data_IF_253398369991
#
_entry.id   IF_253398369991
#
_cell.length_a   1.000
_cell.length_b   1.000
_cell.length_c   1.000
_cell.angle_alpha   90.00
_cell.angle_beta   90.00
_cell.angle_gamma   90.00
#
_symmetry.space_group_name_H-M   'P 1'
#
loop_
_entity.id
_entity.type
_entity.pdbx_description
1 polymer ?
#
# COMPACT_ATOMS: atom_id res chain seq x y z
N UNK A 1 -18.26 5.33 1.99
CA UNK A 1 -16.99 4.91 2.18
C UNK A 1 -16.11 5.74 3.05
N UNK A 2 -15.58 4.54 3.43
CA UNK A 2 -14.89 4.55 4.88
C UNK A 2 -13.25 5.41 4.25
N UNK A 3 -12.54 6.19 4.98
CA UNK A 3 -11.47 6.62 4.76
C UNK A 3 -10.31 5.69 3.91
N UNK A 4 -10.70 4.43 4.80
CA UNK A 4 -9.58 3.29 4.66
C UNK A 4 -9.69 2.81 3.56
N UNK A 5 -10.67 2.21 3.02
CA UNK A 5 -11.59 2.26 1.98
C UNK A 5 -10.76 2.79 0.47
N UNK A 6 -10.76 4.35 1.07
CA UNK A 6 -10.07 5.26 0.32
C UNK A 6 -8.26 4.85 0.00
N UNK A 7 -8.03 4.42 1.22
CA UNK A 7 -6.48 4.18 1.11
C UNK A 7 -5.99 2.74 0.65
N UNK A 8 -6.93 2.08 0.83
CA UNK A 8 -7.12 0.36 0.00
C UNK A 8 -6.71 0.69 -1.85
N UNK A 9 -8.11 1.56 -1.83
CA UNK A 9 -8.03 2.22 -3.33
C UNK A 9 -6.74 2.71 -4.04
N UNK A 10 -6.64 3.32 -3.38
CA UNK A 10 -5.28 4.03 -3.54
C UNK A 10 -4.01 3.60 -3.96
N UNK A 11 -3.79 2.84 -2.96
CA UNK A 11 -2.58 1.41 -2.85
C UNK A 11 -2.46 0.41 -3.97
N UNK A 12 -3.74 -0.19 -3.90
CA UNK A 12 -4.02 -1.28 -5.45
C UNK A 12 -3.72 -0.20 -6.51
N UNK A 13 -4.45 1.24 -6.78
CA UNK A 13 -4.01 1.63 -8.15
C UNK A 13 -2.52 1.98 -8.65
N UNK A 14 -1.84 2.49 -7.32
CA UNK A 14 -0.20 2.49 -7.01
C UNK A 14 0.07 1.70 -8.16
N UNK A 15 -0.33 0.17 -7.39
CA UNK A 15 0.22 -0.93 -7.45
C UNK A 15 0.03 -1.34 -8.80
N UNK A 16 -1.04 -1.23 -9.58
CA UNK A 16 -1.27 -1.25 -10.94
C UNK A 16 -0.67 -0.74 -11.74
N UNK A 17 -0.48 0.57 -11.21
CA UNK A 17 0.53 1.49 -12.14
C UNK A 17 2.30 0.99 -12.59
N UNK A 18 2.47 0.47 -11.20
CA UNK A 18 3.92 -0.31 -11.20
C UNK A 18 4.09 -1.40 -11.95
N UNK A 19 3.29 -2.16 -12.07
CA UNK A 19 2.86 -3.48 -12.33
C UNK A 19 3.80 -4.70 -13.21
N UNK A 20 4.65 -3.79 -14.13
CA UNK A 20 4.70 -4.10 -15.29
C UNK A 20 6.29 -3.97 -15.19
N UNK A 21 6.84 -3.60 -13.61
CA UNK A 21 7.84 -3.30 -12.93
C UNK A 21 8.76 -5.18 -12.42
N UNK A 22 9.91 -4.93 -12.60
CA UNK A 22 10.59 -6.31 -11.39
C UNK A 22 10.09 -5.93 -10.07
N UNK A 23 10.52 -4.79 -9.77
CA UNK A 23 10.74 -4.00 -8.27
C UNK A 23 9.24 -3.24 -7.91
N UNK A 24 8.54 -3.77 -8.56
CA UNK A 24 7.05 -3.29 -8.05
C UNK A 24 6.62 -3.31 -6.45
N UNK A 25 7.05 -3.71 -5.62
CA UNK A 25 6.76 -3.93 -4.48
C UNK A 25 7.93 -2.63 -4.11
N UNK A 26 8.81 -2.70 -4.08
CA UNK A 26 10.05 -1.08 -3.71
C UNK A 26 9.61 -0.24 -4.15
N UNK A 27 8.73 0.12 -5.62
CA UNK A 27 8.33 1.26 -5.89
C UNK A 27 7.22 1.61 -5.10
N UNK A 28 6.42 0.87 -4.95
CA UNK A 28 5.57 1.13 -4.61
C UNK A 28 5.68 1.37 -2.95
N UNK A 29 6.38 1.13 -2.08
CA UNK A 29 6.49 1.49 -0.96
C UNK A 29 7.39 2.47 -1.18
N UNK A 30 8.48 2.69 -1.83
CA UNK A 30 8.78 3.88 -1.45
C UNK A 30 8.02 5.52 -2.25
N UNK A 31 7.37 5.03 -3.15
CA UNK A 31 5.63 5.73 -3.43
C UNK A 31 5.15 6.53 -2.24
N UNK A 32 4.72 5.66 -1.38
CA UNK A 32 3.97 5.40 -0.31
C UNK A 32 4.95 6.49 0.88
N UNK A 33 6.01 5.91 1.26
CA UNK A 33 6.86 6.73 2.51
C UNK A 33 7.21 8.29 1.93
N UNK A 34 7.55 8.27 -0.10
CA UNK A 34 7.57 9.69 0.01
C UNK A 34 6.19 10.58 0.42
N UNK A 35 4.82 9.83 -0.06
CA UNK A 35 3.84 10.83 -0.58
C UNK A 35 2.67 10.71 1.06
N UNK A 36 2.63 9.56 1.48
CA UNK A 36 1.42 9.14 2.23
C UNK A 36 2.13 9.63 3.50
N UNK A 37 0.83 10.24 4.05
CA UNK A 37 1.31 11.00 5.77
C UNK A 37 1.52 9.35 6.88
N UNK A 38 2.37 9.51 7.50
CA UNK A 38 2.09 8.71 8.72
C UNK A 38 0.97 8.18 9.09
N UNK A 39 0.12 8.76 9.59
CA UNK A 39 -1.33 8.07 10.26
C UNK A 39 -1.91 7.06 8.67
N UNK A 40 -1.79 7.48 7.64
CA UNK A 40 -1.98 7.38 6.29
C UNK A 40 -1.36 5.52 6.28
N UNK A 41 0.00 5.61 6.30
CA UNK A 41 0.54 4.21 6.42
C UNK A 41 0.48 3.36 7.07
N UNK A 42 0.50 3.85 8.63
CA UNK A 42 -0.11 2.98 9.70
C UNK A 42 -1.66 2.24 9.10
N UNK A 43 -2.36 2.82 9.30
CA UNK A 43 -3.36 2.12 8.81
C UNK A 43 -4.11 1.58 7.74
N UNK A 44 -2.94 1.39 6.79
CA UNK A 44 -2.65 0.54 5.59
C UNK A 44 -2.33 -0.76 6.14
N UNK A 45 -1.26 -0.28 6.91
CA UNK A 45 -0.26 -1.45 7.98
C UNK A 45 -1.31 -2.39 8.70
N UNK A 46 -2.08 -1.46 9.61
CA UNK A 46 -2.59 -2.01 10.42
C UNK A 46 -4.12 -2.81 9.75
N UNK A 47 -4.28 -2.34 8.64
CA UNK A 47 -5.42 -2.96 8.08
C UNK A 47 -5.16 -4.33 7.19
N UNK A 48 -4.22 -4.18 7.05
CA UNK A 48 -3.25 -5.23 6.13
C UNK A 48 -3.12 -6.83 7.58
N UNK A 49 -2.74 -6.36 8.66
CA UNK A 49 -2.11 -7.16 9.51
C UNK A 49 -3.51 -7.54 10.46
N UNK A 50 -4.86 -7.01 9.65
CA UNK A 50 -6.09 -7.78 10.60
C UNK A 50 -6.68 -8.82 9.44
N UNK A 51 -6.02 -9.01 8.39
CA UNK A 51 -5.86 -10.37 7.36
C UNK A 51 -7.37 -9.76 6.22
N UNK A 52 -6.70 -8.60 5.96
CA UNK A 52 -7.74 -7.96 4.43
C UNK A 52 -7.54 -8.90 3.52
N UNK A 53 -8.46 -9.17 2.54
CA UNK A 53 -8.44 -9.83 1.19
C UNK A 53 -8.51 -8.68 -0.22
N UNK A 54 -8.55 -7.52 0.14
CA UNK A 54 -9.19 -6.42 -0.47
C UNK A 54 -7.64 -6.08 -1.02
N UNK A 55 -6.01 -6.46 -1.22
CA UNK A 55 -5.08 -5.63 -1.38
C UNK A 55 -4.35 -6.67 -1.81
N UNK A 56 -3.81 -5.77 -3.35
CA UNK A 56 -3.16 -6.26 -4.33
C UNK A 56 -1.65 -7.23 -3.43
N UNK A 57 -1.52 -8.49 -3.97
CA UNK A 57 0.10 -8.83 -3.80
C UNK A 57 1.06 -7.91 -3.76
N UNK A 58 1.00 -6.85 -4.59
CA UNK A 58 2.37 -6.02 -4.74
C UNK A 58 2.07 -5.19 -3.44
N UNK A 59 0.89 -4.56 -3.36
CA UNK A 59 0.69 -4.06 -1.85
C UNK A 59 1.00 -4.56 -0.46
N UNK A 60 0.89 -6.25 -0.62
CA UNK A 60 1.05 -6.98 0.61
C UNK A 60 2.77 -7.73 0.61
N UNK A 61 3.52 -7.90 -0.41
CA UNK A 61 4.68 -7.49 -0.47
C UNK A 61 5.65 -6.25 -0.34
N UNK A 62 4.79 -5.02 -0.36
CA UNK A 62 5.51 -3.97 0.18
C UNK A 62 5.57 -3.57 1.76
N UNK A 63 4.37 -3.65 2.44
CA UNK A 63 4.28 -3.57 3.68
C UNK A 63 5.17 -3.45 4.63
N UNK A 64 6.19 -4.58 4.64
CA UNK A 64 7.39 -4.41 5.26
C UNK A 64 8.45 -2.89 4.55
N UNK A 65 8.36 -3.07 3.74
CA UNK A 65 9.38 -1.70 3.24
C UNK A 65 8.56 -0.21 3.23
N UNK A 66 7.53 -0.16 4.05
CA UNK A 66 6.43 0.84 4.73
C UNK A 66 6.94 1.02 5.51
N UNK A 67 7.30 2.45 6.13
CA UNK A 67 7.72 3.45 7.32
C UNK A 67 6.59 3.62 7.90
N UNK A 68 6.75 3.01 9.04
CA UNK A 68 5.28 3.81 10.33
C UNK A 68 5.75 4.74 11.20
#
# INVERSE_FOLDING_TARGET
>A
MSELDQLVKMANQIAANFSYHEDCAERLATHINRFWAPVMRHQLKDHASSGATDLDAAVLQSLDKIHT
#
